data_IF_656121523181
#
_entry.id   IF_656121523181
#
_cell.length_a   1.000
_cell.length_b   1.000
_cell.length_c   1.000
_cell.angle_alpha   90.00
_cell.angle_beta   90.00
_cell.angle_gamma   90.00
#
_symmetry.space_group_name_H-M   'P 1'
#
loop_
_entity.id
_entity.type
_entity.pdbx_description
1 polymer ?
#
# COMPACT_ATOMS: atom_id res chain seq x y z
N UNK A 1 20.83 4.32 33.53
CA UNK A 1 20.99 4.04 32.38
C UNK A 1 20.55 4.54 31.49
N UNK A 2 21.19 5.92 30.78
CA UNK A 2 20.02 6.72 29.69
C UNK A 2 20.46 5.95 28.38
N UNK A 3 18.79 5.75 27.67
CA UNK A 3 19.01 4.90 26.82
C UNK A 3 19.11 6.49 25.65
N UNK A 4 20.66 6.01 24.77
CA UNK A 4 21.13 7.24 24.05
C UNK A 4 20.13 6.88 22.80
N UNK A 5 19.53 8.50 23.09
CA UNK A 5 18.73 8.32 22.01
C UNK A 5 19.39 9.12 20.80
N UNK A 6 18.94 8.53 19.12
CA UNK A 6 19.39 9.32 17.93
C UNK A 6 18.63 9.64 17.32
N UNK A 7 18.12 11.01 17.27
CA UNK A 7 16.95 11.76 16.26
C UNK A 7 17.42 11.30 14.83
N UNK A 8 18.46 11.63 14.57
CA UNK A 8 19.10 12.02 13.13
C UNK A 8 19.17 10.90 12.53
N UNK A 9 19.87 9.71 13.24
CA UNK A 9 19.68 8.59 12.88
C UNK A 9 18.64 7.46 13.00
N UNK A 10 17.19 8.13 13.44
CA UNK A 10 16.11 7.47 13.33
C UNK A 10 15.53 8.54 11.67
N UNK A 11 15.29 9.93 11.58
CA UNK A 11 15.33 10.83 10.56
C UNK A 11 16.13 10.28 9.23
N UNK A 12 17.19 9.72 9.29
CA UNK A 12 17.98 9.04 8.46
C UNK A 12 17.56 7.52 7.72
N UNK A 13 17.47 6.68 8.69
CA UNK A 13 16.61 5.52 8.55
C UNK A 13 14.74 5.57 8.19
N UNK A 14 14.35 6.56 8.32
CA UNK A 14 12.92 7.01 7.63
C UNK A 14 13.06 7.15 6.50
N UNK A 15 13.38 8.42 6.17
CA UNK A 15 14.16 8.26 4.71
C UNK A 15 14.21 7.33 4.03
N UNK A 16 15.45 6.38 4.15
CA UNK A 16 15.66 5.19 3.35
C UNK A 16 14.86 4.75 2.98
N UNK A 17 14.04 4.56 4.27
CA UNK A 17 12.34 3.24 4.22
C UNK A 17 11.77 3.99 3.25
N UNK A 18 11.15 5.21 3.19
CA UNK A 18 10.12 6.21 2.18
C UNK A 18 10.76 5.60 0.73
N UNK A 19 11.64 6.12 0.74
CA UNK A 19 12.69 5.82 -0.97
C UNK A 19 12.67 4.74 -1.12
N UNK A 20 12.03 3.82 -0.39
CA UNK A 20 12.59 2.13 -1.34
C UNK A 20 11.72 1.86 -2.17
N UNK A 21 10.94 2.67 -2.03
CA UNK A 21 9.32 2.06 -3.33
C UNK A 21 9.47 3.04 -3.93
N UNK A 22 10.34 4.06 -3.67
CA UNK A 22 10.35 5.34 -5.28
C UNK A 22 10.43 5.45 -6.87
N UNK A 23 11.06 3.96 -7.17
CA UNK A 23 11.32 3.52 -8.23
C UNK A 23 9.99 2.49 -8.20
N UNK A 24 8.34 2.72 -8.83
CA UNK A 24 7.63 2.52 -8.78
C UNK A 24 7.56 1.65 -10.73
N UNK A 25 8.99 1.46 -11.25
CA UNK A 25 8.71 1.42 -13.07
C UNK A 25 8.53 0.13 -13.48
N UNK A 26 8.88 -0.97 -12.50
CA UNK A 26 8.24 -2.34 -13.04
C UNK A 26 6.86 -2.50 -12.50
N UNK A 27 6.57 -2.12 -11.82
CA UNK A 27 5.34 -2.52 -11.16
C UNK A 27 3.67 -1.09 -12.43
N UNK A 28 3.93 -0.09 -12.69
CA UNK A 28 3.88 0.36 -13.85
C UNK A 28 3.53 0.01 -15.20
N UNK A 29 4.64 -0.75 -15.49
CA UNK A 29 4.91 -1.65 -16.67
C UNK A 29 3.48 -2.53 -16.27
N UNK A 30 3.28 -3.30 -15.19
CA UNK A 30 2.05 -4.12 -15.05
C UNK A 30 0.86 -3.56 -15.43
N UNK A 31 0.43 -2.04 -14.71
CA UNK A 31 -0.81 -1.68 -15.05
C UNK A 31 -1.30 -2.18 -16.46
N UNK A 32 -1.03 -1.60 -17.53
CA UNK A 32 -1.79 -1.86 -18.62
C UNK A 32 -2.27 -3.54 -18.75
N UNK A 33 -3.34 -3.39 -19.46
CA UNK A 33 -3.99 -4.30 -19.45
C UNK A 33 -3.29 -5.24 -21.05
N UNK A 34 -2.54 -6.50 -20.79
CA UNK A 34 -1.57 -7.30 -21.03
C UNK A 34 -2.26 -9.03 -21.02
N UNK A 35 -2.42 -9.84 -22.47
CA UNK A 35 -2.49 -9.86 -23.84
C UNK A 35 -4.17 -10.12 -24.22
N UNK A 36 -4.64 -10.27 -25.33
CA UNK A 36 -5.73 -10.96 -26.00
C UNK A 36 -5.42 -11.98 -26.24
N UNK A 37 -5.58 -13.13 -25.69
CA UNK A 37 -5.46 -14.38 -25.90
C UNK A 37 -6.30 -15.36 -26.96
N UNK A 38 -7.54 -14.59 -27.00
CA UNK A 38 -8.74 -15.02 -27.97
C UNK A 38 -9.81 -14.79 -27.18
N UNK A 39 -11.25 -15.08 -27.96
CA UNK A 39 -12.00 -15.37 -27.58
C UNK A 39 -13.16 -16.60 -27.01
N UNK A 40 -11.76 -17.72 -27.17
CA UNK A 40 -12.40 -18.99 -26.64
C UNK A 40 -12.31 -19.11 -24.63
N UNK A 41 -13.49 -19.95 -24.10
CA UNK A 41 -13.44 -19.83 -22.82
C UNK A 41 -11.93 -20.30 -22.47
N UNK A 42 -10.98 -20.96 -22.77
CA UNK A 42 -9.96 -21.31 -21.82
C UNK A 42 -9.21 -19.93 -22.01
N UNK A 43 -9.12 -19.49 -23.42
CA UNK A 43 -8.30 -18.01 -23.19
C UNK A 43 -8.65 -17.29 -22.25
N UNK A 44 -10.10 -17.30 -22.21
CA UNK A 44 -11.11 -16.10 -21.74
C UNK A 44 -10.41 -16.23 -20.06
N UNK A 45 -10.24 -17.69 -19.58
CA UNK A 45 -10.26 -18.11 -18.26
C UNK A 45 -8.76 -17.08 -17.64
N UNK A 46 -7.69 -17.92 -18.76
CA UNK A 46 -6.48 -17.80 -19.02
C UNK A 46 -6.15 -16.15 -18.66
N UNK A 47 -6.96 -15.26 -19.32
CA UNK A 47 -6.88 -14.13 -19.50
C UNK A 47 -6.85 -13.46 -18.02
N UNK A 48 -8.37 -13.86 -17.29
CA UNK A 48 -8.71 -13.71 -16.10
C UNK A 48 -7.46 -13.78 -15.26
N UNK A 49 -7.01 -14.89 -14.93
CA UNK A 49 -5.83 -15.75 -14.03
C UNK A 49 -4.75 -14.40 -14.09
N UNK A 50 -4.41 -14.47 -15.26
CA UNK A 50 -3.33 -13.30 -15.86
C UNK A 50 -3.47 -11.67 -15.20
N UNK A 51 -4.57 -11.16 -15.53
CA UNK A 51 -5.00 -10.46 -15.31
C UNK A 51 -5.07 -9.80 -13.69
N UNK A 52 -5.81 -11.28 -13.00
CA UNK A 52 -6.50 -11.08 -11.53
C UNK A 52 -4.69 -10.77 -10.64
N UNK A 53 -3.85 -11.77 -11.30
CA UNK A 53 -2.29 -12.22 -10.32
C UNK A 53 -1.77 -10.68 -10.53
N UNK A 54 -1.69 -10.33 -11.65
CA UNK A 54 -0.98 -8.71 -12.17
C UNK A 54 -1.67 -7.63 -11.54
N UNK A 55 -2.73 -7.64 -11.18
CA UNK A 55 -3.59 -6.91 -10.26
C UNK A 55 -3.31 -6.65 -8.85
N UNK A 56 -3.30 -7.86 -8.51
CA UNK A 56 -2.42 -8.19 -6.92
C UNK A 56 -1.35 -7.98 -7.01
N UNK A 57 -0.36 -8.16 -7.58
CA UNK A 57 0.58 -7.44 -7.72
C UNK A 57 1.03 -6.18 -7.87
N UNK A 58 0.40 -5.28 -8.55
CA UNK A 58 0.69 -4.09 -8.58
C UNK A 58 -0.21 -3.30 -7.05
N UNK A 59 -1.28 -3.82 -6.86
CA UNK A 59 -1.89 -3.46 -5.51
C UNK A 59 -1.04 -3.87 -4.57
N UNK A 60 -0.12 -5.02 -4.16
CA UNK A 60 0.73 -4.84 -2.54
C UNK A 60 1.44 -4.60 -2.59
N UNK A 61 2.58 -3.67 -4.51
CA UNK A 61 3.67 -2.96 -4.04
C UNK A 61 2.68 -1.60 -3.75
N UNK A 62 1.87 -0.93 -3.80
CA UNK A 62 1.18 0.34 -3.68
C UNK A 62 0.96 0.24 -2.60
N UNK A 63 0.16 -0.99 -2.14
CA UNK A 63 0.05 -0.66 -0.03
C UNK A 63 1.30 -0.84 0.42
N UNK A 64 2.46 -1.30 -0.03
CA UNK A 64 3.87 -1.72 0.38
C UNK A 64 5.08 0.28 0.17
N UNK A 65 4.41 0.48 -0.73
CA UNK A 65 4.75 2.24 -0.83
C UNK A 65 3.97 2.80 0.12
N UNK A 66 2.77 2.51 0.48
CA UNK A 66 1.58 3.47 1.23
C UNK A 66 2.54 3.48 2.90
N UNK A 67 2.76 2.00 2.75
CA UNK A 67 3.36 1.90 4.06
C UNK A 67 4.29 2.61 4.18
N UNK A 68 5.39 2.61 3.42
CA UNK A 68 6.98 2.48 3.64
C UNK A 68 6.91 4.53 3.98
N UNK A 69 5.84 5.17 3.12
CA UNK A 69 5.69 6.83 3.12
C UNK A 69 4.81 7.21 4.64
N UNK A 70 4.09 5.87 4.92
CA UNK A 70 3.37 6.26 6.26
C UNK A 70 4.68 6.17 7.43
N UNK A 71 5.03 5.19 7.46
CA UNK A 71 6.61 5.15 8.25
C UNK A 71 7.76 6.02 8.49
N UNK A 72 7.77 6.43 7.45
CA UNK A 72 8.73 8.00 6.91
C UNK A 72 7.99 8.72 7.40
N UNK A 73 7.43 8.58 7.74
CA UNK A 73 6.38 10.30 8.09
C UNK A 73 6.66 9.90 9.38
N UNK A 74 5.91 9.26 10.46
CA UNK A 74 5.75 8.77 11.84
C UNK A 74 7.25 8.56 12.30
N UNK A 75 8.22 7.71 11.87
CA UNK A 75 9.18 8.14 11.92
C UNK A 75 10.08 9.12 12.14
N UNK A 76 9.79 10.35 11.56
CA UNK A 76 9.94 11.52 11.81
C UNK A 76 9.55 12.49 12.68
N UNK A 77 8.29 11.89 12.84
CA UNK A 77 7.53 12.94 14.11
C UNK A 77 8.04 12.69 15.46
N UNK A 78 8.18 11.00 15.42
CA UNK A 78 8.92 10.84 16.92
C UNK A 78 10.33 10.66 17.07
N UNK A 79 11.10 11.36 15.53
CA UNK A 79 13.09 11.82 16.05
C UNK A 79 12.29 13.31 16.47
N UNK A 80 11.58 14.21 16.00
CA UNK A 80 10.92 15.18 16.50
C UNK A 80 10.27 15.68 17.70
N UNK A 81 9.36 14.92 17.46
CA UNK A 81 8.86 14.52 19.34
C UNK A 81 10.02 14.44 20.59
N UNK A 82 11.19 13.63 20.44
CA UNK A 82 12.14 13.49 21.30
C UNK A 82 13.06 14.49 21.24
N UNK A 83 13.17 15.27 20.29
CA UNK A 83 14.22 16.68 20.47
C UNK A 83 13.37 18.06 21.32
N UNK A 84 11.98 17.94 21.10
CA UNK A 84 11.22 18.62 21.29
C UNK A 84 10.68 18.50 23.22
N UNK A 85 11.83 17.54 23.85
CA UNK A 85 11.78 17.34 25.22
C UNK A 85 10.57 18.03 26.07
N UNK A 86 9.71 17.44 26.03
CA UNK A 86 8.63 17.07 27.53
C UNK A 86 8.13 16.09 27.76
N UNK A 87 8.29 15.87 28.88
CA UNK A 87 7.74 14.03 29.63
C UNK A 87 6.45 13.86 29.26
N UNK A 88 5.78 13.59 28.21
CA UNK A 88 5.07 13.26 27.63
C UNK A 88 5.40 12.25 26.29
N UNK A 89 6.43 12.38 26.31
CA UNK A 89 6.77 11.31 24.79
C UNK A 89 6.32 9.80 24.65
N UNK A 90 5.83 8.93 25.94
CA UNK A 90 5.68 7.69 25.99
C UNK A 90 4.13 7.55 24.97
N UNK A 91 3.55 8.22 25.78
CA UNK A 91 2.27 8.25 25.38
C UNK A 91 2.14 9.27 24.10
N UNK A 92 2.38 10.31 23.55
CA UNK A 92 2.23 10.66 22.17
C UNK A 92 3.13 9.77 21.28
N UNK A 93 4.12 8.78 21.59
CA UNK A 93 4.92 7.78 20.66
C UNK A 93 3.62 6.68 20.05
N UNK A 94 2.78 6.33 21.48
CA UNK A 94 1.73 4.97 21.60
C UNK A 94 0.56 5.62 20.61
N UNK A 95 0.63 7.28 20.20
CA UNK A 95 -0.69 8.04 19.86
C UNK A 95 -0.42 8.00 18.45
N UNK A 96 1.03 8.27 18.04
CA UNK A 96 1.75 8.40 16.65
C UNK A 96 1.46 7.08 15.79
N UNK A 97 1.61 5.95 16.79
CA UNK A 97 2.10 4.53 16.25
C UNK A 97 0.58 3.79 15.82
N UNK A 98 -0.61 4.32 16.61
CA UNK A 98 -2.21 4.39 16.37
C UNK A 98 -2.37 4.88 15.13
N UNK A 99 -2.25 6.25 14.93
CA UNK A 99 -2.38 7.00 13.74
C UNK A 99 -1.49 6.23 12.64
N UNK A 100 -0.61 5.60 12.66
CA UNK A 100 -0.17 5.78 11.71
C UNK A 100 -0.52 4.23 10.82
N UNK A 101 -0.95 2.96 11.90
CA UNK A 101 -2.62 1.92 11.77
C UNK A 101 -3.18 2.22 11.06
N UNK A 102 -3.84 3.68 11.14
CA UNK A 102 -5.13 4.00 11.35
C UNK A 102 -5.01 4.70 8.94
N UNK A 103 -4.12 5.46 9.23
CA UNK A 103 -3.59 5.97 8.12
C UNK A 103 -3.20 4.91 7.38
N UNK A 104 -2.29 3.97 7.27
CA UNK A 104 -1.87 3.05 6.78
C UNK A 104 -3.64 2.23 6.06
N UNK A 105 -4.34 1.95 7.08
CA UNK A 105 -5.61 0.73 6.98
C UNK A 105 -6.01 2.15 5.93
N UNK A 106 -6.72 3.78 5.94
CA UNK A 106 -7.19 4.30 5.56
C UNK A 106 -6.80 4.64 4.29
N UNK A 107 -5.28 4.92 3.88
CA UNK A 107 -4.45 4.81 2.53
C UNK A 107 -5.09 3.56 1.76
N UNK A 108 -4.57 2.25 2.11
CA UNK A 108 -4.91 1.29 1.44
C UNK A 108 -6.39 0.80 1.24
N UNK A 109 -6.93 0.90 2.10
CA UNK A 109 -8.56 0.89 1.76
C UNK A 109 -9.39 2.27 0.56
N UNK A 110 -8.35 3.33 0.51
CA UNK A 110 -9.52 4.78 -0.28
C UNK A 110 -8.31 4.16 -1.91
N UNK A 111 -7.04 3.34 -2.42
CA UNK A 111 -6.45 2.49 -3.25
C UNK A 111 -7.23 1.76 -3.55
N UNK A 112 -7.88 0.82 -2.52
CA UNK A 112 -8.52 -0.10 -3.27
C UNK A 112 -9.70 -0.38 -4.04
N UNK A 113 -10.54 0.92 -3.24
CA UNK A 113 -11.62 1.38 -3.90
C UNK A 113 -11.73 2.02 -5.61
N UNK A 114 -10.79 2.69 -5.58
CA UNK A 114 -10.40 3.67 -6.60
C UNK A 114 -10.10 2.48 -7.77
N UNK A 115 -9.12 1.47 -7.41
CA UNK A 115 -8.54 0.01 -8.53
C UNK A 115 -10.28 -0.32 -9.08
N UNK A 116 -10.97 -0.32 -7.84
CA UNK A 116 -12.29 -0.92 -8.20
C UNK A 116 -13.45 -0.25 -9.30
N UNK A 117 -12.75 1.09 -8.92
CA UNK A 117 -13.43 2.07 -9.69
C UNK A 117 -13.07 2.12 -11.32
N UNK A 118 -11.60 2.04 -11.58
CA UNK A 118 -10.91 2.23 -12.67
C UNK A 118 -11.00 0.67 -13.46
N UNK A 119 -11.15 0.29 -12.67
CA UNK A 119 -11.34 -1.70 -13.31
C UNK A 119 -12.55 -2.30 -12.89
N UNK A 120 -13.25 -1.80 -14.39
CA UNK A 120 -14.39 -2.12 -15.23
C UNK A 120 -15.15 -3.57 -14.58
N UNK A 121 -15.95 -3.65 -13.43
CA UNK A 121 -16.19 -5.14 -13.18
C UNK A 121 -17.42 -6.16 -14.35
N UNK A 122 -16.38 -6.99 -14.83
CA UNK A 122 -16.86 -7.86 -15.92
C UNK A 122 -17.99 -8.71 -15.44
N UNK A 123 -18.76 -8.91 -13.73
CA UNK A 123 -19.80 -9.83 -13.70
C UNK A 123 -20.78 -8.68 -12.75
N UNK A 124 -21.99 -8.85 -13.26
CA UNK A 124 -22.89 -7.79 -12.65
C UNK A 124 -22.95 -8.30 -11.35
N UNK A 125 -22.43 -8.32 -10.13
CA UNK A 125 -22.98 -8.92 -8.94
C UNK A 125 -21.75 -7.87 -8.30
N UNK A 126 -21.28 -7.16 -7.55
CA UNK A 126 -20.51 -6.20 -6.29
C UNK A 126 -20.27 -7.63 -5.22
N UNK A 127 -19.38 -7.84 -5.43
CA UNK A 127 -18.49 -8.75 -4.06
C UNK A 127 -17.61 -9.25 -4.85
N UNK A 128 -16.18 -9.24 -4.50
CA UNK A 128 -15.37 -8.64 -3.06
C UNK A 128 -14.40 -7.64 -2.73
N UNK A 129 -14.53 -7.10 -1.51
CA UNK A 129 -13.65 -5.80 -1.11
C UNK A 129 -12.08 -6.32 -1.31
N UNK A 130 -11.48 -6.83 -2.20
CA UNK A 130 -9.73 -7.32 -1.94
C UNK A 130 -9.08 -6.51 -3.24
N UNK A 131 -9.65 -5.91 -3.71
CA UNK A 131 -9.00 -4.59 -4.71
C UNK A 131 -8.50 -5.10 -6.14
N UNK A 132 -8.94 -6.49 -6.61
CA UNK A 132 -8.40 -7.01 -7.98
C UNK A 132 -9.42 -6.21 -9.12
N UNK A 133 -10.53 -6.13 -8.84
CA UNK A 133 -11.36 -5.43 -10.24
C UNK A 133 -12.50 -6.60 -10.41
N UNK A 134 -12.19 -7.83 -10.13
CA UNK A 134 -12.90 -8.65 -10.36
C UNK A 134 -14.09 -9.27 -9.16
N UNK A 135 -15.22 -10.21 -9.94
CA UNK A 135 -15.98 -10.85 -9.26
C UNK A 135 -15.75 -12.21 -8.82
N UNK A 136 -15.75 -12.87 -7.99
CA UNK A 136 -15.54 -14.40 -7.54
C UNK A 136 -16.29 -15.14 -7.62
N UNK A 137 -17.70 -14.86 -7.98
CA UNK A 137 -18.75 -15.52 -7.78
C UNK A 137 -19.06 -15.96 -9.05
N UNK A 138 -18.18 -15.35 -10.37
CA UNK A 138 -18.53 -16.40 -10.96
C UNK A 138 -16.91 -17.01 -11.64
N UNK A 139 -17.34 -18.43 -11.46
CA UNK A 139 -16.54 -19.22 -11.22
C UNK A 139 -17.38 -20.37 -12.12
#
# INVERSE_FOLDING_TARGET
MTTKFDPEAIRTSAKKLGALMDDMGAFSKLKPHWPNAGQFELAQWLERVVDDRRNGIVAHAEHLKIALEQMETTLTHIADDFENLDGDNAKKIKDSIGELKKNITSGITTLDQNTEKDQGNFGGRKNDADGDGYNDSVG
#
